data_IF_731766645577
#
_entry.id   IF_731766645577
#
_cell.length_a   1.000
_cell.length_b   1.000
_cell.length_c   1.000
_cell.angle_alpha   90.00
_cell.angle_beta   90.00
_cell.angle_gamma   90.00
#
_symmetry.space_group_name_H-M   'P 1'
#
loop_
_entity.id
_entity.type
_entity.pdbx_description
1 polymer ?
#
# COMPACT_ATOMS: atom_id res chain seq x y z
N UNK A 1 19.36 -12.97 -13.57
CA UNK A 1 18.23 -12.00 -13.60
C UNK A 1 17.39 -12.50 -12.29
N UNK A 2 17.92 -13.08 -11.09
CA UNK A 2 16.80 -13.12 -9.97
C UNK A 2 15.70 -12.17 -9.78
N UNK A 3 14.37 -12.71 -9.18
CA UNK A 3 13.28 -12.06 -8.88
C UNK A 3 13.60 -11.80 -7.36
N UNK A 4 13.36 -10.72 -6.87
CA UNK A 4 13.80 -10.49 -4.99
C UNK A 4 12.64 -9.58 -4.60
N UNK A 5 11.93 -10.57 -3.47
CA UNK A 5 10.60 -10.18 -3.05
C UNK A 5 11.12 -9.15 -1.52
N UNK A 6 11.09 -7.94 -1.41
CA UNK A 6 10.40 -7.13 -0.44
C UNK A 6 8.96 -7.16 0.34
N UNK A 7 8.87 -7.76 1.06
CA UNK A 7 7.48 -7.79 1.71
C UNK A 7 7.13 -6.01 2.76
N UNK A 8 8.08 -5.42 2.75
CA UNK A 8 7.81 -4.33 3.53
C UNK A 8 7.33 -4.98 5.40
N UNK A 9 8.95 -4.38 5.91
CA UNK A 9 8.49 -4.84 7.12
C UNK A 9 7.58 -3.97 8.29
N UNK A 10 7.13 -2.70 7.80
CA UNK A 10 5.92 -2.22 8.19
C UNK A 10 4.52 -3.13 7.83
N UNK A 11 4.27 -3.49 6.65
CA UNK A 11 3.29 -3.92 5.87
C UNK A 11 2.96 -5.13 6.45
N UNK A 12 4.24 -5.93 6.48
CA UNK A 12 4.28 -7.33 7.47
C UNK A 12 3.60 -7.17 8.71
N UNK A 13 4.49 -6.34 9.71
CA UNK A 13 3.82 -5.86 10.95
C UNK A 13 2.32 -5.52 11.04
N UNK A 14 1.77 -5.09 10.19
CA UNK A 14 0.73 -3.93 10.12
C UNK A 14 -0.92 -4.73 9.57
N UNK A 15 -0.50 -5.88 8.99
CA UNK A 15 -1.26 -7.03 8.05
C UNK A 15 -0.32 -8.27 7.99
N UNK A 16 -0.50 -8.93 9.43
CA UNK A 16 0.55 -10.07 9.52
C UNK A 16 -0.64 -10.75 8.41
N UNK A 17 -1.41 -11.18 8.72
CA UNK A 17 -2.44 -12.55 7.90
C UNK A 17 -2.23 -11.98 6.18
N UNK A 18 -2.80 -10.85 6.09
CA UNK A 18 -2.46 -10.69 4.63
C UNK A 18 -1.35 -10.82 4.02
N UNK A 19 -0.01 -10.48 4.66
CA UNK A 19 1.20 -10.33 4.22
C UNK A 19 1.56 -12.38 4.07
N UNK A 20 1.43 -13.00 5.09
CA UNK A 20 1.42 -14.08 5.03
C UNK A 20 0.39 -15.09 3.48
N UNK A 21 -0.49 -14.70 3.47
CA UNK A 21 -0.50 -14.82 1.87
C UNK A 21 0.02 -14.31 1.34
N UNK A 22 -0.03 -13.71 0.95
CA UNK A 22 1.14 -12.93 -0.22
C UNK A 22 2.58 -14.01 -0.66
N UNK A 23 2.87 -14.08 0.75
CA UNK A 23 4.34 -14.40 0.65
C UNK A 23 4.21 -16.26 0.16
N UNK A 24 3.06 -16.94 0.86
CA UNK A 24 2.36 -18.15 0.04
C UNK A 24 2.41 -18.07 -1.45
N UNK A 25 1.22 -16.96 -2.18
CA UNK A 25 1.29 -16.72 -3.60
C UNK A 25 2.01 -16.52 -4.14
N UNK A 26 3.25 -15.92 -3.97
CA UNK A 26 4.57 -15.53 -4.30
C UNK A 26 5.68 -16.77 -4.22
N UNK A 27 5.69 -17.98 -3.23
CA UNK A 27 6.07 -18.88 -2.97
C UNK A 27 5.46 -20.43 -3.93
N UNK A 28 4.41 -20.11 -4.05
CA UNK A 28 3.51 -21.58 -4.45
C UNK A 28 3.55 -20.95 -6.42
N UNK A 29 3.86 -19.88 -6.52
CA UNK A 29 3.22 -19.69 -7.91
C UNK A 29 4.61 -19.53 -8.82
N UNK A 30 6.19 -18.88 -8.10
CA UNK A 30 7.42 -18.17 -8.53
C UNK A 30 8.22 -18.43 -7.55
N UNK A 31 8.14 -19.63 -6.79
CA UNK A 31 9.19 -19.94 -5.80
C UNK A 31 10.49 -18.99 -5.19
N UNK A 32 9.39 -17.51 -4.79
CA UNK A 32 10.34 -16.48 -4.11
C UNK A 32 9.65 -16.30 -3.12
N UNK A 33 10.70 -16.76 -2.19
CA UNK A 33 10.64 -16.28 -0.45
C UNK A 33 11.04 -14.89 -0.19
N UNK A 34 10.44 -14.38 0.80
CA UNK A 34 10.63 -12.83 0.97
C UNK A 34 11.84 -12.71 1.87
N UNK A 35 12.94 -11.55 1.74
CA UNK A 35 13.76 -11.83 2.10
C UNK A 35 13.95 -10.48 3.69
N UNK A 36 12.69 -9.88 3.81
CA UNK A 36 12.86 -8.90 4.53
C UNK A 36 12.93 -7.36 4.01
N UNK A 37 13.45 -6.40 5.06
CA UNK A 37 13.86 -5.03 5.28
C UNK A 37 14.85 -4.42 4.00
N UNK A 38 13.88 -3.81 3.22
CA UNK A 38 14.97 -2.52 2.20
C UNK A 38 15.67 -2.39 2.62
N UNK A 39 16.15 -1.76 3.76
CA UNK A 39 16.95 -0.72 4.18
C UNK A 39 18.59 -1.76 4.98
N UNK A 40 17.90 -3.30 5.44
CA UNK A 40 19.10 -3.95 5.69
C UNK A 40 19.25 -4.62 4.69
N UNK A 41 18.53 -5.42 4.12
CA UNK A 41 18.74 -6.53 2.71
C UNK A 41 18.90 -6.13 1.19
N UNK A 42 18.80 -4.22 0.98
CA UNK A 42 18.50 -4.02 -0.11
C UNK A 42 20.28 -3.78 -0.57
N UNK A 43 21.36 -4.25 0.05
CA UNK A 43 23.01 -4.20 -0.13
C UNK A 43 23.28 -5.56 -0.75
N UNK A 44 22.56 -6.49 -1.04
CA UNK A 44 22.60 -7.78 -1.01
C UNK A 44 21.65 -8.28 -2.67
N UNK A 45 21.30 -6.94 -3.43
CA UNK A 45 20.63 -6.76 -4.85
C UNK A 45 21.54 -6.27 -5.34
N UNK A 46 21.68 -7.57 -6.69
CA UNK A 46 23.10 -7.34 -7.59
C UNK A 46 22.10 -6.07 -8.75
N UNK A 47 23.39 -5.74 -9.62
CA UNK A 47 22.65 -4.84 -10.67
C UNK A 47 21.58 -5.56 -11.76
N UNK A 48 21.67 -6.72 -11.53
CA UNK A 48 20.92 -7.81 -12.56
C UNK A 48 19.31 -8.24 -11.69
N UNK A 49 19.39 -7.80 -10.74
CA UNK A 49 18.31 -8.14 -10.02
C UNK A 49 17.03 -7.53 -9.53
N UNK A 50 15.81 -8.52 -10.05
CA UNK A 50 14.69 -7.29 -10.07
C UNK A 50 13.65 -7.56 -8.92
N UNK A 51 13.76 -6.10 -8.23
CA UNK A 51 13.13 -6.30 -7.00
C UNK A 51 11.70 -5.92 -6.79
N UNK A 52 10.90 -7.12 -6.14
CA UNK A 52 9.57 -6.87 -6.34
C UNK A 52 9.17 -6.24 -5.00
N UNK A 53 8.71 -5.15 -5.05
CA UNK A 53 8.24 -4.45 -3.93
C UNK A 53 6.58 -4.53 -3.40
N UNK A 54 6.25 -4.58 -2.58
CA UNK A 54 4.84 -3.69 -1.74
C UNK A 54 5.11 -2.34 -1.54
N UNK A 55 5.70 -1.73 -1.19
CA UNK A 55 5.80 -0.54 -0.24
C UNK A 55 6.84 0.64 -1.51
N UNK A 56 5.90 1.81 -1.54
CA UNK A 56 6.61 2.95 -2.28
C UNK A 56 7.85 3.19 -1.58
N UNK A 57 8.01 3.71 -0.01
CA UNK A 57 9.63 3.76 0.60
C UNK A 57 10.85 2.71 0.51
N UNK A 58 10.58 1.27 0.41
CA UNK A 58 11.13 0.25 -0.20
C UNK A 58 11.88 0.74 -1.92
N UNK A 59 10.99 1.16 -2.86
CA UNK A 59 11.22 1.75 -4.03
C UNK A 59 12.27 2.94 -3.63
N UNK A 60 11.78 4.13 -3.17
CA UNK A 60 13.02 4.81 -2.76
C UNK A 60 14.54 4.36 -2.19
N UNK A 61 13.91 3.61 -1.29
CA UNK A 61 15.66 3.17 -0.51
C UNK A 61 16.09 1.98 -1.69
N UNK A 62 15.67 1.78 -2.45
CA UNK A 62 15.88 0.97 -3.50
C UNK A 62 16.22 1.62 -5.11
N UNK A 63 16.34 3.08 -4.94
CA UNK A 63 16.20 3.83 -6.35
C UNK A 63 17.81 3.18 -7.36
N UNK A 64 17.41 3.51 -8.05
CA UNK A 64 18.63 2.73 -9.43
C UNK A 64 18.55 1.56 -9.55
N UNK A 65 17.71 0.17 -8.74
CA UNK A 65 17.92 -1.10 -9.11
C UNK A 65 16.56 -1.46 -10.31
N UNK A 66 16.54 -2.27 -10.78
CA UNK A 66 15.36 -2.77 -11.48
C UNK A 66 14.23 -3.24 -10.49
N UNK A 67 13.30 -2.83 -10.62
CA UNK A 67 11.88 -2.60 -9.81
C UNK A 67 10.41 -3.35 -10.37
N UNK A 68 9.96 -3.86 -9.44
CA UNK A 68 8.24 -4.24 -9.93
C UNK A 68 7.85 -4.15 -8.92
N UNK A 69 6.12 -3.89 -8.68
CA UNK A 69 5.51 -3.90 -7.75
C UNK A 69 4.48 -4.43 -7.55
N UNK A 70 4.11 -5.47 -6.44
CA UNK A 70 3.57 -6.74 -7.07
C UNK A 70 1.91 -6.65 -7.67
N UNK A 71 1.32 -5.06 -7.39
CA UNK A 71 0.17 -5.06 -7.53
C UNK A 71 0.25 -5.11 -8.75
N UNK A 72 1.20 -4.87 -10.47
CA UNK A 72 1.60 -5.20 -11.39
C UNK A 72 1.25 -6.95 -11.44
N UNK A 73 2.12 -7.61 -10.75
CA UNK A 73 2.07 -8.94 -10.80
C UNK A 73 1.04 -10.11 -10.23
N UNK A 74 0.17 -8.77 -9.62
CA UNK A 74 -0.99 -9.44 -9.23
C UNK A 74 -2.21 -9.16 -10.41
N UNK A 75 -2.05 -7.94 -10.83
CA UNK A 75 -3.06 -7.50 -11.74
C UNK A 75 -3.17 -8.15 -12.94
N UNK A 76 -1.81 -8.92 -13.53
CA UNK A 76 -1.51 -9.33 -15.05
C UNK A 76 -1.66 -11.20 -14.38
N UNK A 77 -2.29 -10.78 -13.44
CA UNK A 77 -2.68 -12.82 -12.99
C UNK A 77 -4.19 -13.46 -13.31
N UNK A 78 -4.07 -13.82 -14.54
CA UNK A 78 -5.14 -14.10 -15.09
C UNK A 78 -5.97 -15.04 -14.28
N UNK A 79 -5.11 -15.88 -13.44
CA UNK A 79 -5.42 -16.96 -12.57
C UNK A 79 -5.96 -16.66 -10.85
N UNK A 80 -5.64 -15.23 -10.78
CA UNK A 80 -5.98 -15.21 -9.11
C UNK A 80 -6.82 -14.95 -8.96
N UNK A 81 -8.16 -15.77 -7.54
CA UNK A 81 -8.93 -14.90 -7.17
C UNK A 81 -9.64 -13.99 -6.64
N UNK A 82 -9.90 -13.06 -7.22
CA UNK A 82 -10.37 -12.00 -6.60
C UNK A 82 -12.01 -12.39 -5.26
N UNK A 83 -11.59 -11.81 -4.10
CA UNK A 83 -12.50 -11.21 -3.45
C UNK A 83 -13.42 -10.55 -3.72
N UNK A 84 -14.79 -11.07 -4.08
CA UNK A 84 -16.16 -9.86 -4.81
C UNK A 84 -16.55 -9.04 -3.58
N UNK A 85 -16.47 -7.73 -3.40
CA UNK A 85 -17.22 -6.82 -2.70
C UNK A 85 -18.09 -6.54 -2.64
N UNK A 86 -18.91 -7.22 -3.87
CA UNK A 86 -20.50 -6.68 -4.47
C UNK A 86 -21.07 -5.55 -4.77
N UNK A 87 -20.02 -4.47 -5.25
CA UNK A 87 -20.21 -2.87 -5.40
C UNK A 87 -20.18 -2.19 -4.67
N UNK A 88 -19.17 -2.55 -3.44
CA UNK A 88 -19.65 -1.35 -2.23
C UNK A 88 -18.24 -0.39 -2.74
N UNK A 89 -19.00 0.91 -2.66
CA UNK A 89 -18.20 2.18 -2.91
C UNK A 89 -17.18 2.23 -2.06
N UNK A 90 -15.75 2.33 -2.55
CA UNK A 90 -14.67 2.79 -1.49
C UNK A 90 -13.86 3.98 -1.81
N UNK A 91 -13.92 5.05 -1.20
CA UNK A 91 -12.68 6.48 -1.86
C UNK A 91 -11.17 5.87 -1.83
N UNK A 92 -10.47 5.90 -2.89
CA UNK A 92 -8.97 5.48 -3.52
C UNK A 92 -8.24 6.63 -2.79
N UNK A 93 -7.29 6.27 -1.50
CA UNK A 93 -6.06 7.66 -0.95
C UNK A 93 -4.99 7.01 -2.09
N UNK A 94 -4.92 7.77 -3.34
CA UNK A 94 -3.22 7.84 -3.43
C UNK A 94 -2.29 8.11 -2.94
N UNK A 95 -1.08 7.29 -2.72
CA UNK A 95 0.04 8.00 -2.65
C UNK A 95 0.91 8.96 -2.93
N UNK A 96 1.42 10.36 -2.23
CA UNK A 96 2.22 11.10 -2.69
C UNK A 96 3.08 10.68 -3.31
N UNK A 97 3.57 9.56 -2.66
CA UNK A 97 5.29 9.15 -3.52
C UNK A 97 5.05 7.77 -4.42
N UNK A 98 3.58 8.19 -5.08
CA UNK A 98 3.20 7.41 -6.21
C UNK A 98 3.13 8.19 -7.37
N UNK A 99 2.93 9.86 -7.34
CA UNK A 99 2.68 10.63 -8.51
C UNK A 99 3.30 10.02 -9.45
N UNK A 100 4.70 9.79 -9.68
CA UNK A 100 5.38 9.63 -10.73
C UNK A 100 5.59 8.32 -11.28
N UNK A 101 4.30 7.63 -10.82
CA UNK A 101 4.32 5.76 -10.49
C UNK A 101 3.00 5.43 -11.04
N UNK A 102 2.46 6.22 -12.45
CA UNK A 102 1.22 5.69 -13.29
C UNK A 102 0.94 4.54 -13.32
N UNK A 103 1.78 3.67 -13.42
CA UNK A 103 1.56 1.81 -13.65
C UNK A 103 1.26 1.79 -12.34
N UNK A 104 1.58 2.09 -11.08
CA UNK A 104 0.90 1.62 -9.75
C UNK A 104 -0.29 2.00 -9.61
N UNK A 105 -0.38 3.27 -10.12
CA UNK A 105 -2.05 3.69 -10.02
C UNK A 105 -2.83 3.34 -10.47
N UNK A 106 -2.59 2.55 -12.25
CA UNK A 106 -3.54 1.93 -13.34
C UNK A 106 -3.62 0.66 -12.81
N UNK A 107 -2.69 0.13 -11.88
CA UNK A 107 -2.75 -1.22 -11.47
C UNK A 107 -3.61 -1.72 -10.21
N UNK A 108 -3.57 -0.62 -9.30
CA UNK A 108 -4.09 -0.57 -7.86
C UNK A 108 -5.52 -0.08 -8.38
N UNK A 109 -6.31 0.69 -9.43
CA UNK A 109 -7.56 0.83 -9.80
C UNK A 109 -8.10 -0.54 -10.56
N UNK A 110 -6.82 -0.89 -11.18
CA UNK A 110 -7.89 -2.24 -12.27
C UNK A 110 -7.95 -3.44 -10.90
N UNK A 111 -7.13 -3.61 -10.28
CA UNK A 111 -7.44 -4.67 -8.73
C UNK A 111 -8.59 -4.56 -8.00
N UNK A 112 -8.86 -3.02 -7.99
CA UNK A 112 -10.02 -3.07 -6.93
C UNK A 112 -10.92 -3.41 -7.96
N UNK A 113 -11.19 -2.74 -9.63
CA UNK A 113 -12.61 -3.42 -10.24
C UNK A 113 -12.46 -4.50 -10.36
N UNK A 114 -11.32 -5.53 -10.32
CA UNK A 114 -11.48 -6.95 -10.31
C UNK A 114 -12.16 -7.69 -8.93
N UNK A 115 -12.00 -6.89 -7.70
CA UNK A 115 -12.76 -6.72 -7.08
C UNK A 115 -14.32 -6.42 -6.43
N UNK A 116 -14.95 -5.92 -7.89
CA UNK A 116 -15.84 -5.56 -7.55
C UNK A 116 -16.37 -4.41 -6.83
N UNK A 117 -15.34 -3.65 -6.73
CA UNK A 117 -15.26 -2.54 -6.12
C UNK A 117 -15.92 -1.10 -6.74
N UNK A 118 -16.87 -0.35 -6.20
CA UNK A 118 -17.22 1.07 -6.58
C UNK A 118 -16.27 2.11 -6.30
N UNK A 119 -15.32 2.58 -6.97
CA UNK A 119 -14.23 3.12 -6.81
C UNK A 119 -14.63 4.75 -7.20
N UNK A 120 -14.29 5.62 -5.52
CA UNK A 120 -14.50 6.97 -5.68
C UNK A 120 -13.12 7.74 -5.79
N UNK A 121 -12.88 8.12 -6.36
CA UNK A 121 -11.22 8.57 -6.67
C UNK A 121 -11.37 10.41 -5.90
N UNK A 122 -10.45 10.40 -4.93
CA UNK A 122 -9.96 11.34 -3.66
C UNK A 122 -8.92 12.52 -4.32
N UNK A 123 -9.41 13.53 -5.04
CA UNK A 123 -8.57 14.38 -5.91
C UNK A 123 -8.18 15.63 -4.18
N UNK A 124 -8.71 15.33 -3.55
CA UNK A 124 -8.64 16.53 -2.07
C UNK A 124 -7.18 16.33 -1.57
N UNK A 125 -6.41 14.96 -1.46
CA UNK A 125 -5.56 14.45 -0.48
C UNK A 125 -4.39 13.98 -1.09
N UNK A 126 -4.15 13.87 -2.87
CA UNK A 126 -3.29 13.50 -3.47
C UNK A 126 -1.72 14.22 -3.01
N UNK A 127 -2.18 15.17 -2.46
CA UNK A 127 -0.62 15.76 -2.30
C UNK A 127 0.07 15.58 -1.00
N UNK A 128 -0.50 14.94 -0.49
CA UNK A 128 -0.62 15.03 1.34
C UNK A 128 0.28 13.24 1.68
N UNK A 129 1.03 13.38 2.26
CA UNK A 129 2.00 12.27 3.04
C UNK A 129 1.24 12.00 4.46
N UNK A 130 0.98 10.87 5.26
CA UNK A 130 0.84 10.86 6.57
C UNK A 130 1.71 10.74 7.31
N UNK A 131 3.14 10.21 7.20
CA UNK A 131 3.90 9.86 7.64
C UNK A 131 4.80 11.05 8.04
N UNK A 132 4.37 12.05 7.35
CA UNK A 132 5.32 13.05 7.52
C UNK A 132 4.39 14.29 8.85
N UNK A 133 3.18 13.97 8.61
CA UNK A 133 2.30 14.40 9.75
C UNK A 133 2.53 14.07 11.10
N UNK A 134 2.03 13.11 10.99
CA UNK A 134 2.39 11.82 12.40
C UNK A 134 3.45 11.92 13.09
N UNK A 135 4.83 11.97 12.38
CA UNK A 135 6.12 12.35 12.75
C UNK A 135 5.86 13.79 13.17
N UNK A 136 5.14 14.53 12.49
CA UNK A 136 5.02 16.38 13.42
C UNK A 136 6.57 17.06 12.32
N UNK A 137 6.60 16.51 10.93
CA UNK A 137 7.81 16.95 10.46
C UNK A 137 7.33 18.50 9.78
N UNK A 138 6.14 18.26 9.41
CA UNK A 138 5.00 19.72 8.93
C UNK A 138 4.92 20.68 10.28
N UNK A 139 5.17 20.21 11.31
CA UNK A 139 4.69 20.98 12.45
C UNK A 139 5.63 21.46 13.66
N UNK A 140 5.23 22.72 13.73
CA UNK A 140 5.76 23.65 14.59
C UNK A 140 6.28 22.59 16.06
N UNK A 141 5.23 21.82 16.41
CA UNK A 141 5.23 20.54 17.31
C UNK A 141 5.03 19.02 17.23
N UNK A 142 5.19 18.31 17.84
CA UNK A 142 4.59 16.63 17.59
C UNK A 142 3.47 17.18 18.53
N UNK A 143 2.25 16.28 17.49
CA UNK A 143 0.91 16.09 18.22
C UNK A 143 0.53 15.63 19.16
N UNK A 144 -0.29 15.42 20.24
CA UNK A 144 -0.46 14.40 20.75
C UNK A 144 -1.76 13.48 20.09
N UNK A 145 -1.71 12.81 20.29
CA UNK A 145 -2.75 11.45 19.86
C UNK A 145 -4.24 12.06 19.64
N UNK A 146 -4.83 13.04 20.91
CA UNK A 146 -6.31 13.67 20.77
C UNK A 146 -5.82 14.36 19.61
N UNK A 147 -4.95 15.30 19.18
CA UNK A 147 -4.50 16.36 18.36
C UNK A 147 -4.32 15.57 17.20
N UNK A 148 -3.65 14.36 16.98
CA UNK A 148 -3.47 14.11 15.61
C UNK A 148 -4.95 13.05 15.45
N UNK A 149 -5.41 12.64 16.49
CA UNK A 149 -7.27 12.03 15.84
C UNK A 149 -7.81 13.51 15.01
N UNK A 150 -8.18 15.01 15.74
CA UNK A 150 -9.09 15.48 15.69
C UNK A 150 -7.78 16.52 14.08
N UNK A 151 -6.67 16.14 13.50
CA UNK A 151 -6.33 17.20 12.64
C UNK A 151 -6.32 15.81 11.58
N UNK A 152 -6.46 14.39 11.97
CA UNK A 152 -6.72 13.32 10.29
C UNK A 152 -7.95 13.45 10.25
N UNK A 153 -9.28 13.48 11.59
CA UNK A 153 -10.68 13.81 11.13
C UNK A 153 -10.98 14.84 10.59
N UNK A 154 -10.41 15.60 10.72
CA UNK A 154 -10.96 16.85 9.93
C UNK A 154 -10.46 16.36 8.19
N UNK A 155 -9.53 16.38 8.01
CA UNK A 155 -9.05 16.03 6.68
C UNK A 155 -9.45 14.53 6.13
N UNK A 156 -9.93 13.81 6.58
CA UNK A 156 -10.60 12.56 5.88
C UNK A 156 -11.78 12.89 6.25
N UNK A 157 -12.64 13.44 6.75
CA UNK A 157 -14.23 13.46 6.55
C UNK A 157 -13.91 14.52 5.34
N UNK A 158 -13.73 14.67 4.40
CA UNK A 158 -13.70 15.40 3.00
C UNK A 158 -13.88 14.05 2.33
N UNK A 159 -13.08 12.65 2.56
CA UNK A 159 -13.81 11.45 1.91
C UNK A 159 -15.06 11.33 1.26
N UNK A 160 -15.41 11.24 0.41
CA UNK A 160 -16.96 10.43 0.03
C UNK A 160 -17.93 9.64 0.70
N UNK A 161 -16.53 8.78 0.82
CA UNK A 161 -16.77 7.07 1.56
C UNK A 161 -16.87 6.99 2.88
N UNK A 162 -16.95 6.23 3.77
CA UNK A 162 -16.43 6.02 5.17
C UNK A 162 -15.37 5.14 4.64
N UNK A 163 -15.30 4.07 3.91
CA UNK A 163 -14.19 3.05 3.75
C UNK A 163 -13.03 3.84 3.01
N UNK A 164 -12.03 3.96 3.17
CA UNK A 164 -10.88 4.35 2.75
C UNK A 164 -9.69 3.60 2.20
N UNK A 165 -9.28 3.18 1.21
CA UNK A 165 -8.13 2.51 1.16
C UNK A 165 -6.83 3.61 0.27
N UNK A 166 -6.14 2.26 0.76
CA UNK A 166 -4.52 3.07 0.42
C UNK A 166 -3.31 1.27 0.22
N UNK A 167 -2.90 2.40 -0.65
CA UNK A 167 -1.52 1.00 -0.78
C UNK A 167 -0.10 1.35 -0.28
N UNK A 168 -0.30 2.58 0.47
CA UNK A 168 0.70 2.71 1.70
C UNK A 168 0.07 2.64 2.91
N UNK A 169 1.48 1.80 3.49
CA UNK A 169 0.49 1.67 5.27
C UNK A 169 0.24 3.10 5.65
N UNK A 170 1.51 4.06 5.55
CA UNK A 170 1.01 5.17 6.21
C UNK A 170 0.28 5.74 5.67
N UNK A 171 -0.50 5.83 4.62
CA UNK A 171 -1.82 6.51 4.21
C UNK A 171 -2.78 5.71 5.00
N UNK A 172 -2.61 4.43 4.88
CA UNK A 172 -3.90 3.93 5.98
C UNK A 172 -3.86 4.10 7.56
N UNK A 173 -2.23 4.41 7.96
CA UNK A 173 -2.69 4.95 9.13
C UNK A 173 -3.44 6.25 9.25
N UNK A 174 -2.91 7.00 8.59
CA UNK A 174 -3.91 8.14 8.53
C UNK A 174 -4.80 8.34 8.60
N UNK A 175 -5.48 7.37 7.84
CA UNK A 175 -6.94 7.15 8.01
C UNK A 175 -7.30 6.54 9.13
N UNK A 176 -6.90 5.23 9.61
CA UNK A 176 -6.82 5.47 10.73
C UNK A 176 -7.14 6.42 12.30
N UNK A 177 -6.22 6.87 12.22
CA UNK A 177 -6.29 8.23 13.01
C UNK A 177 -7.67 8.83 13.37
N UNK A 178 -8.35 8.74 11.76
CA UNK A 178 -9.58 9.63 11.62
C UNK A 178 -10.69 8.84 12.28
N UNK A 179 -11.64 9.59 11.90
CA UNK A 179 -13.24 8.50 12.37
C UNK A 179 -13.37 7.77 11.09
N UNK A 180 -12.43 7.61 10.03
CA UNK A 180 -12.74 6.61 9.17
C UNK A 180 -12.52 5.37 9.00
N UNK A 181 -13.12 4.39 8.20
CA UNK A 181 -12.87 3.05 8.34
C UNK A 181 -11.43 2.50 7.36
N UNK A 182 -10.19 2.25 7.50
CA UNK A 182 -8.73 2.35 6.80
C UNK A 182 -9.04 1.00 5.96
N UNK A 183 -8.72 0.98 4.46
CA UNK A 183 -8.29 -0.71 4.42
C UNK A 183 -7.25 -0.60 3.87
N UNK A 184 -5.88 -1.54 4.01
CA UNK A 184 -4.94 -1.21 3.06
C UNK A 184 -5.18 -2.28 1.72
N UNK A 185 -4.72 -1.78 0.67
CA UNK A 185 -5.56 -3.12 -0.98
C UNK A 185 -4.91 -4.80 -0.43
N UNK A 186 -3.58 -4.58 0.18
CA UNK A 186 -2.87 -6.10 0.76
C UNK A 186 -4.35 -6.79 1.41
N UNK A 187 -4.36 -6.18 2.57
CA UNK A 187 -6.03 -6.68 3.36
C UNK A 187 -7.29 -7.44 2.13
N UNK A 188 -7.30 -6.56 1.27
CA UNK A 188 -8.89 -6.35 0.01
C UNK A 188 -8.32 -7.92 -0.90
N UNK A 189 -7.30 -7.39 -1.32
CA UNK A 189 -6.73 -8.61 -2.28
C UNK A 189 -6.61 -10.09 -1.07
N UNK A 190 -6.31 -9.81 -0.01
CA UNK A 190 -6.06 -11.27 0.97
C UNK A 190 -6.80 -11.19 2.54
N UNK A 191 -7.95 -11.27 2.02
CA UNK A 191 -9.11 -11.11 3.11
C UNK A 191 -8.46 -11.77 4.44
N UNK A 192 -8.89 -11.67 5.53
CA UNK A 192 -9.27 -12.78 6.57
C UNK A 192 -10.58 -13.48 6.64
N UNK A 193 -10.44 -14.80 6.59
CA UNK A 193 -11.94 -15.38 7.06
C UNK A 193 -12.41 -15.59 7.80
#
# INVERSE_FOLDING_TARGET
MAKVFFPSCKAVASYPEASKKLAAYLKDKYQIDPIGCCKVKGKMLNDDDQAILVCLNCSRVLEGNQQEFIWNIIDQDDNFIFHDYHGIQMTLQDCHLANNKQEVKKAIRSLMKKMNIDIVENEALNDHCPSYEIAGYHLKQKLTEEEKKAYFTNKYNKATTDVIVSYCKYCNDGVLFSNKQGKHILELLFPIK
#
